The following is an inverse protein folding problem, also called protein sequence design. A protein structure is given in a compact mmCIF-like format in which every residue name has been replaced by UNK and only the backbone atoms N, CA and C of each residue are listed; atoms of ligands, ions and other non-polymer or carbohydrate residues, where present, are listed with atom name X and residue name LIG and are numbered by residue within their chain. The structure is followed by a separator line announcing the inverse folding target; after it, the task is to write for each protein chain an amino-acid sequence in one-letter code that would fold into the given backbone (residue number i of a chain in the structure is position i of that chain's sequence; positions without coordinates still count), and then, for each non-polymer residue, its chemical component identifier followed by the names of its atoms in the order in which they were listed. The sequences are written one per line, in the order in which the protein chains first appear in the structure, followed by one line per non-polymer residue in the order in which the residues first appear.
data_IF_510636681869
#
_entry.id   IF_510636681869
#
_cell.length_a   1.000
_cell.length_b   1.000
_cell.length_c   1.000
_cell.angle_alpha   90.00
_cell.angle_beta   90.00
_cell.angle_gamma   90.00
#
_symmetry.space_group_name_H-M   'P 1'
#
loop_
_entity.id
_entity.type
_entity.pdbx_description
1 polymer ?
#
# COMPACT_ATOMS: atom_id res chain seq x y z
N UNK A 1 -10.47 2.74 -3.39
CA UNK A 1 -10.02 1.84 -2.73
C UNK A 1 -11.01 0.86 -2.66
N UNK A 2 -11.12 -0.65 -2.75
CA UNK A 2 -12.13 -1.46 -3.01
C UNK A 2 -11.75 -2.51 -1.66
N UNK A 3 -13.32 -2.74 -1.30
CA UNK A 3 -13.40 -3.51 -0.35
C UNK A 3 -12.93 -4.85 -0.69
N UNK A 4 -12.56 -5.44 1.12
CA UNK A 4 -12.08 -6.71 0.73
C UNK A 4 -13.16 -8.27 0.67
N UNK A 5 -13.44 -9.03 0.90
CA UNK A 5 -14.10 -10.23 0.73
C UNK A 5 -15.38 -9.65 1.36
N UNK A 6 -15.14 -9.11 2.73
CA UNK A 6 -16.39 -8.91 3.56
C UNK A 6 -17.52 -8.03 3.12
N UNK A 7 -16.76 -6.60 2.16
CA UNK A 7 -17.39 -5.74 1.76
C UNK A 7 -17.41 -4.68 2.75
N UNK A 8 -16.89 -4.59 3.81
CA UNK A 8 -17.02 -3.55 4.56
C UNK A 8 -15.96 -2.03 4.13
N UNK A 9 -16.12 -1.06 4.75
CA UNK A 9 -14.48 0.12 4.42
C UNK A 9 -13.68 -0.39 5.65
N UNK A 10 -12.30 0.48 5.82
CA UNK A 10 -11.51 0.29 6.58
C UNK A 10 -10.89 1.49 7.05
N UNK A 11 -11.43 1.77 8.69
CA UNK A 11 -10.83 2.94 9.08
C UNK A 11 -9.35 3.02 9.44
N UNK A 12 -8.59 2.49 9.05
CA UNK A 12 -7.44 2.28 8.89
C UNK A 12 -6.50 3.09 8.16
N UNK A 13 -7.29 3.25 6.96
CA UNK A 13 -6.91 3.89 5.68
C UNK A 13 -6.96 5.46 5.99
N UNK A 14 -7.31 6.03 6.59
CA UNK A 14 -7.93 7.24 7.21
C UNK A 14 -6.91 7.87 8.25
N UNK A 15 -6.52 7.17 8.93
CA UNK A 15 -5.87 7.46 9.98
C UNK A 15 -4.37 8.58 9.40
N UNK A 16 -4.31 9.54 10.14
CA UNK A 16 -2.82 10.50 10.53
C UNK A 16 -1.32 9.59 10.04
N UNK A 17 -1.31 8.65 10.58
CA UNK A 17 -0.09 8.00 10.90
C UNK A 17 -0.16 6.75 9.75
N UNK A 18 -0.95 6.56 8.40
CA UNK A 18 -1.22 5.75 7.99
C UNK A 18 -1.03 6.46 6.15
N UNK A 19 0.08 5.53 5.59
CA UNK A 19 -0.12 6.41 4.59
C UNK A 19 0.27 4.83 3.32
N UNK A 20 -1.21 5.08 2.45
CA UNK A 20 -1.19 4.42 1.25
C UNK A 20 -0.43 4.75 -0.02
N UNK A 21 0.11 3.54 -0.46
CA UNK A 21 1.04 3.31 -1.33
C UNK A 21 0.48 2.39 -2.46
N UNK A 22 -0.26 3.10 -3.68
CA UNK A 22 -0.92 2.62 -4.61
C UNK A 22 -0.04 2.30 -5.79
N UNK A 23 -0.83 1.06 -6.41
CA UNK A 23 -0.23 0.37 -7.49
C UNK A 23 -0.27 -1.32 -7.43
N UNK A 24 0.43 -1.74 -8.27
CA UNK A 24 1.05 -3.18 -8.52
C UNK A 24 1.56 -3.85 -7.20
N UNK A 25 1.45 -4.73 -6.56
CA UNK A 25 1.99 -5.44 -5.47
C UNK A 25 3.19 -5.51 -6.18
N UNK A 26 3.77 -6.41 -7.28
CA UNK A 26 4.93 -6.62 -8.05
C UNK A 26 5.75 -5.73 -8.22
N UNK A 27 5.09 -4.72 -8.66
CA UNK A 27 5.71 -2.98 -9.03
C UNK A 27 5.97 -2.52 -8.15
N UNK A 28 5.78 -2.19 -7.10
CA UNK A 28 5.67 -1.47 -5.90
C UNK A 28 6.82 -1.96 -5.19
N UNK A 29 6.97 -3.31 -4.86
CA UNK A 29 7.76 -4.37 -4.23
C UNK A 29 9.12 -4.44 -4.73
N UNK A 30 9.04 -4.68 -6.40
CA UNK A 30 9.94 -4.56 -6.88
C UNK A 30 10.88 -2.88 -6.82
N UNK A 31 10.44 -1.90 -7.02
CA UNK A 31 11.00 -0.57 -6.93
C UNK A 31 11.55 -0.57 -5.62
N UNK A 32 10.50 -0.85 -4.31
CA UNK A 32 11.07 -0.58 -3.29
C UNK A 32 12.09 -1.05 -2.44
N UNK A 33 12.94 -2.54 -3.36
CA UNK A 33 13.64 -3.15 -3.20
C UNK A 33 15.15 -2.87 -4.13
N UNK A 34 14.66 -2.11 -5.10
CA UNK A 34 15.70 -1.12 -5.42
C UNK A 34 16.52 0.22 -4.94
N UNK A 35 15.26 0.84 -4.42
CA UNK A 35 15.94 2.43 -3.90
C UNK A 35 16.29 1.75 -2.40
N UNK A 36 16.17 0.33 -2.00
CA UNK A 36 16.71 0.30 -0.58
C UNK A 36 18.13 -0.29 -1.06
N UNK A 37 18.35 -0.75 -2.00
CA UNK A 37 20.14 -1.45 -2.42
C UNK A 37 20.95 0.08 -3.04
N UNK A 38 19.93 0.78 -3.20
CA UNK A 38 21.11 1.95 -3.96
C UNK A 38 21.40 3.39 -2.86
N UNK A 39 20.46 2.96 -1.74
CA UNK A 39 21.45 3.58 -0.48
C UNK A 39 22.28 2.45 0.01
#
# INVERSE_FOLDING_TARGET
MSAGFAGVDNDLFYKNKTTMLFGSAKDMVGKLVSEVKQL
#
